data_IF_945225242611
#
_entry.id   IF_945225242611
#
_cell.length_a   1.000
_cell.length_b   1.000
_cell.length_c   1.000
_cell.angle_alpha   90.00
_cell.angle_beta   90.00
_cell.angle_gamma   90.00
#
_symmetry.space_group_name_H-M   'P 1'
#
loop_
_entity.id
_entity.type
_entity.pdbx_description
1 polymer ?
#
# COMPACT_ATOMS: atom_id res chain seq x y z
N UNK A 1 -21.27 29.31 14.77
CA UNK A 1 -20.07 28.92 13.86
C UNK A 1 -20.16 27.64 13.57
N UNK A 2 -20.93 26.82 13.02
CA UNK A 2 -20.80 25.63 12.79
C UNK A 2 -19.84 25.32 11.40
N UNK A 3 -18.37 24.84 11.67
CA UNK A 3 -17.47 24.45 11.05
C UNK A 3 -18.30 23.17 10.64
N UNK A 4 -18.87 23.23 9.79
CA UNK A 4 -18.86 21.72 8.61
C UNK A 4 -17.93 21.24 8.02
N UNK A 5 -16.83 20.46 8.43
CA UNK A 5 -15.79 19.83 7.75
C UNK A 5 -16.43 19.31 7.01
N UNK A 6 -16.46 19.85 5.52
CA UNK A 6 -16.59 19.67 4.77
C UNK A 6 -15.49 19.11 4.09
N UNK A 7 -15.59 17.57 4.55
CA UNK A 7 -13.63 16.09 3.75
C UNK A 7 -14.27 16.92 2.15
N UNK A 8 -13.38 17.37 1.91
CA UNK A 8 -12.77 18.14 0.38
C UNK A 8 -12.63 16.69 -0.04
N UNK A 9 -13.57 16.17 -0.72
CA UNK A 9 -13.15 14.85 -1.84
C UNK A 9 -12.42 14.80 -3.25
N UNK A 10 -11.47 15.32 -2.92
CA UNK A 10 -10.45 15.14 -3.96
C UNK A 10 -10.46 14.43 -5.29
N UNK A 11 -11.27 13.49 -5.36
CA UNK A 11 -11.52 12.22 -5.84
C UNK A 11 -10.51 11.22 -5.80
N UNK A 12 -10.39 10.89 -4.53
CA UNK A 12 -8.80 10.32 -4.02
C UNK A 12 -9.81 8.87 -3.74
N UNK A 13 -9.16 8.05 -4.76
CA UNK A 13 -9.14 6.62 -5.05
C UNK A 13 -8.59 5.89 -3.68
N UNK A 14 -9.60 5.42 -3.39
CA UNK A 14 -8.81 4.70 -1.95
C UNK A 14 -7.69 4.26 -1.94
N UNK A 15 -7.07 4.68 -1.04
CA UNK A 15 -5.10 4.23 -0.64
C UNK A 15 -5.39 3.14 -0.60
N UNK A 16 -4.81 2.19 -1.29
CA UNK A 16 -5.06 0.60 -1.76
C UNK A 16 -3.22 0.37 -0.93
N UNK A 17 -3.35 -0.97 -1.00
CA UNK A 17 -1.68 -1.51 -0.58
C UNK A 17 -1.71 -1.11 -1.86
N UNK A 18 -1.61 -1.72 -2.91
CA UNK A 18 -1.42 -1.45 -4.35
C UNK A 18 -0.64 -0.42 -4.40
N UNK A 19 -1.64 0.81 -4.63
CA UNK A 19 -1.51 2.23 -4.94
C UNK A 19 -0.32 3.03 -3.98
N UNK A 20 -0.06 2.72 -2.69
CA UNK A 20 0.60 3.08 -1.46
C UNK A 20 1.92 2.15 -2.20
N UNK A 21 2.35 0.74 -2.86
CA UNK A 21 3.52 0.43 -2.84
C UNK A 21 3.89 1.07 -4.71
N UNK A 22 3.06 1.00 -5.09
CA UNK A 22 3.12 1.91 -6.52
C UNK A 22 4.07 3.14 -6.46
N UNK A 23 3.54 3.92 -5.50
CA UNK A 23 3.45 5.22 -5.34
C UNK A 23 5.56 5.43 -4.37
N UNK A 24 5.32 4.73 -3.32
CA UNK A 24 6.69 4.31 -2.97
C UNK A 24 7.68 4.01 -3.42
N UNK A 25 7.60 3.23 -5.15
CA UNK A 25 8.46 2.62 -5.80
C UNK A 25 8.78 3.91 -6.75
N UNK A 26 8.22 4.92 -6.84
CA UNK A 26 7.84 5.71 -8.20
C UNK A 26 8.59 7.29 -7.27
N UNK A 27 8.31 6.89 -6.20
CA UNK A 27 9.13 8.37 -5.35
C UNK A 27 10.56 7.62 -4.94
N UNK A 28 10.80 6.85 -4.98
CA UNK A 28 12.82 5.97 -4.95
C UNK A 28 13.17 6.20 -6.56
N UNK A 29 12.63 6.25 -7.37
CA UNK A 29 12.83 5.85 -9.06
C UNK A 29 13.23 5.02 -9.67
N UNK A 30 12.87 3.98 -8.94
CA UNK A 30 13.52 2.19 -8.89
C UNK A 30 12.29 1.85 -9.92
N UNK A 31 12.98 1.15 -11.14
CA UNK A 31 12.38 0.05 -11.85
C UNK A 31 11.95 -0.94 -11.55
N UNK A 32 10.93 -1.85 -12.00
CA UNK A 32 10.66 -2.83 -11.41
C UNK A 32 11.55 -4.12 -10.81
N UNK A 33 12.31 -3.95 -11.35
CA UNK A 33 13.56 -5.29 -11.54
C UNK A 33 14.43 -4.65 -10.19
N UNK A 34 14.81 -3.14 -9.64
CA UNK A 34 15.04 -3.00 -8.81
C UNK A 34 14.61 -2.88 -7.47
N UNK A 35 13.11 -2.86 -7.24
CA UNK A 35 12.89 -2.91 -6.49
C UNK A 35 11.88 -4.36 -6.17
N UNK A 36 11.83 -5.29 -7.23
CA UNK A 36 11.68 -6.46 -6.45
C UNK A 36 12.95 -6.99 -6.08
N UNK A 37 14.43 -6.51 -6.42
CA UNK A 37 15.38 -7.11 -5.86
C UNK A 37 15.35 -6.81 -4.30
N UNK A 38 14.97 -4.98 -4.52
CA UNK A 38 15.26 -5.15 -2.89
C UNK A 38 13.91 -5.58 -1.87
N UNK A 39 13.12 -6.17 -2.40
CA UNK A 39 11.88 -6.65 -1.85
C UNK A 39 12.36 -8.20 -1.43
N UNK A 40 13.44 -8.73 -2.49
CA UNK A 40 13.05 -10.23 -2.44
C UNK A 40 12.22 -11.25 -2.64
N UNK A 41 11.56 -10.27 -4.00
CA UNK A 41 10.51 -10.73 -4.66
C UNK A 41 10.56 -11.08 -6.36
N UNK A 42 9.85 -12.19 -7.10
CA UNK A 42 9.81 -11.88 -8.56
C UNK A 42 9.93 -10.29 -8.84
N UNK A 43 9.33 -10.05 -10.24
CA UNK A 43 9.31 -9.08 -10.66
C UNK A 43 8.01 -8.96 -10.92
N UNK A 44 7.57 -10.30 -11.54
CA UNK A 44 6.03 -10.66 -12.01
C UNK A 44 4.92 -10.36 -10.62
N UNK A 45 5.36 -11.10 -9.35
CA UNK A 45 4.69 -10.84 -8.00
C UNK A 45 4.64 -9.37 -8.12
N UNK A 46 5.42 -8.44 -7.90
CA UNK A 46 5.89 -6.92 -7.43
C UNK A 46 4.78 -5.77 -8.63
N UNK A 47 4.88 -6.25 -9.64
CA UNK A 47 3.41 -6.36 -10.73
C UNK A 47 2.04 -6.41 -10.11
N UNK A 48 2.28 -7.96 -10.31
CA UNK A 48 0.89 -7.82 -9.61
C UNK A 48 0.42 -7.30 -8.23
N UNK A 49 1.13 -7.08 -7.48
CA UNK A 49 0.70 -6.28 -6.19
C UNK A 49 0.19 -5.37 -6.76
N UNK A 50 0.98 -4.36 -7.33
CA UNK A 50 1.23 -2.85 -7.51
C UNK A 50 -0.29 -2.30 -8.28
N UNK A 51 -0.48 -3.75 -9.24
CA UNK A 51 -1.63 -3.67 -10.09
C UNK A 51 -3.25 -3.94 -9.27
N UNK A 52 -3.06 -4.52 -8.53
CA UNK A 52 -4.39 -4.96 -7.12
C UNK A 52 -4.72 -6.69 -7.63
N UNK A 53 -4.04 -7.40 -8.58
CA UNK A 53 -3.99 -8.81 -8.92
C UNK A 53 -3.95 -9.68 -8.12
N UNK A 54 -2.89 -9.37 -7.06
CA UNK A 54 -2.93 -10.10 -5.69
C UNK A 54 -3.28 -9.19 -4.39
N UNK A 55 -3.85 -9.97 -3.59
CA UNK A 55 -3.70 -9.04 -2.08
C UNK A 55 -2.76 -10.36 -1.35
N UNK A 56 -1.74 -9.40 -0.96
CA UNK A 56 -0.81 -10.02 -0.13
C UNK A 56 -1.25 -10.45 1.42
N UNK A 57 -0.81 -11.28 2.13
CA UNK A 57 -1.23 -11.64 3.69
C UNK A 57 -0.99 -10.59 4.42
N UNK A 58 -1.97 -10.59 5.50
CA UNK A 58 -1.23 -9.30 6.64
C UNK A 58 -0.01 -9.36 7.27
N UNK A 59 0.79 -11.07 7.46
CA UNK A 59 1.97 -10.87 7.50
C UNK A 59 2.79 -10.35 6.76
N UNK A 60 2.83 -10.75 5.34
CA UNK A 60 3.67 -10.00 4.24
C UNK A 60 3.29 -8.29 3.95
N UNK A 61 2.02 -8.07 4.43
CA UNK A 61 2.47 -6.69 4.30
C UNK A 61 2.70 -6.10 5.48
N UNK A 62 2.90 -6.65 7.21
CA UNK A 62 3.81 -6.13 7.70
C UNK A 62 5.49 -6.20 8.00
N UNK A 63 5.91 -7.35 7.24
CA UNK A 63 6.96 -7.59 7.11
C UNK A 63 7.40 -6.65 5.62
N UNK A 64 6.61 -5.98 5.23
CA UNK A 64 6.78 -5.49 3.54
C UNK A 64 6.87 -3.84 4.77
N UNK A 65 6.18 -3.48 5.33
CA UNK A 65 6.29 -2.01 5.94
C UNK A 65 7.41 -2.20 7.00
N UNK A 66 7.68 -3.42 7.74
CA UNK A 66 8.87 -3.03 8.24
C UNK A 66 10.42 -3.44 6.92
N UNK A 67 10.87 -3.42 6.18
CA UNK A 67 11.45 -3.62 5.24
C UNK A 67 11.73 -1.87 4.69
N UNK A 68 10.52 -1.67 4.43
CA UNK A 68 10.75 -0.04 3.86
C UNK A 68 10.45 0.81 5.10
N UNK A 69 10.70 0.78 6.38
CA UNK A 69 11.07 1.38 7.33
C UNK A 69 10.26 2.50 7.46
N UNK A 70 8.65 1.91 6.77
CA UNK A 70 7.60 3.11 7.33
C UNK A 70 6.86 2.76 8.72
N UNK A 71 7.10 3.34 9.54
CA UNK A 71 6.18 3.06 10.63
C UNK A 71 4.77 2.83 10.80
N UNK A 72 4.20 1.55 10.31
CA UNK A 72 2.82 0.95 10.80
C UNK A 72 1.50 1.85 10.53
N UNK A 73 1.51 3.15 10.07
CA UNK A 73 0.20 3.75 9.68
C UNK A 73 -0.05 4.09 8.83
N UNK A 74 0.41 3.49 7.57
CA UNK A 74 -0.39 3.75 5.83
C UNK A 74 -1.06 2.39 5.69
N UNK A 75 -0.28 1.14 5.98
CA UNK A 75 -0.35 -0.39 5.35
C UNK A 75 -1.57 -0.89 6.29
N UNK A 76 -1.71 -0.78 7.75
CA UNK A 76 -2.77 -1.23 8.51
C UNK A 76 -4.12 -0.99 8.60
N UNK A 77 -4.18 0.43 8.29
CA UNK A 77 -5.37 0.97 7.76
C UNK A 77 -6.35 0.56 6.72
N UNK A 78 -5.52 -0.09 6.00
CA UNK A 78 -6.54 -0.87 4.45
C UNK A 78 -6.76 -1.94 5.11
N UNK A 79 -5.96 -2.61 5.91
CA UNK A 79 -6.26 -4.12 6.06
C UNK A 79 -7.65 -4.62 7.32
N UNK A 80 -7.73 -4.02 8.37
CA UNK A 80 -8.77 -3.92 9.36
C UNK A 80 -9.86 -3.22 8.87
N UNK A 81 -9.90 -2.85 7.57
CA UNK A 81 -11.50 -2.42 7.65
C UNK A 81 -12.26 -3.48 6.84
N UNK A 82 -12.04 -4.95 7.11
CA UNK A 82 -13.03 -6.10 6.65
C UNK A 82 -13.09 -7.07 7.62
N UNK A 83 -13.03 -6.81 8.93
CA UNK A 83 -13.34 -7.31 10.68
C UNK A 83 -13.85 -7.66 11.13
N UNK A 84 -14.99 -6.53 11.21
CA UNK A 84 -16.01 -6.44 11.90
C UNK A 84 -17.49 -5.93 10.72
N UNK A 85 -17.95 -7.46 10.95
CA UNK A 85 -19.36 -7.64 11.00
C UNK A 85 -19.06 -8.86 11.32
N UNK A 86 -19.51 -9.19 13.05
CA UNK A 86 -20.11 -10.20 13.40
C UNK A 86 -21.30 -9.60 14.29
#
# INVERSE_FOLDING_TARGET
MDVSTKTQNFGLKEITFATALNGLRLSEEKTLKEYSGFLGISIQRLSDLEKGRRIPSPSWARDFALKIGHPNTLLDRTLSSRQTQI
#
